data_IF_435739775754
#
_entry.id   IF_435739775754
#
_cell.length_a   1.000
_cell.length_b   1.000
_cell.length_c   1.000
_cell.angle_alpha   90.00
_cell.angle_beta   90.00
_cell.angle_gamma   90.00
#
_symmetry.space_group_name_H-M   'P 1'
#
loop_
_entity.id
_entity.type
_entity.pdbx_description
1 polymer ?
#
# COMPACT_ATOMS: atom_id res chain seq x y z
N UNK A 1 -3.40 -26.48 7.21
CA UNK A 1 -4.15 -26.03 8.19
C UNK A 1 -3.13 -25.03 8.86
N UNK A 2 -3.74 -23.56 9.20
CA UNK A 2 -3.22 -22.33 10.14
C UNK A 2 -3.79 -22.42 10.86
N UNK A 3 -3.37 -22.59 12.31
CA UNK A 3 -4.64 -22.44 13.97
C UNK A 3 -4.96 -21.22 13.52
N UNK A 4 -6.26 -21.16 14.30
CA UNK A 4 -6.74 -19.72 14.31
C UNK A 4 -5.86 -19.40 15.47
N UNK A 5 -5.25 -19.66 16.93
CA UNK A 5 -4.43 -18.91 17.77
C UNK A 5 -3.27 -18.82 17.12
N UNK A 6 -2.94 -19.37 15.78
CA UNK A 6 -1.45 -18.26 14.58
C UNK A 6 -1.94 -17.44 14.21
N UNK A 7 -2.98 -16.93 13.73
CA UNK A 7 -3.33 -16.11 12.94
C UNK A 7 -3.62 -15.20 13.82
N UNK A 8 -3.83 -15.21 15.21
CA UNK A 8 -4.07 -14.40 16.44
C UNK A 8 -2.43 -13.47 16.66
N UNK A 9 -2.02 -14.50 16.98
CA UNK A 9 -0.44 -14.04 17.09
C UNK A 9 0.62 -13.49 16.48
N UNK A 10 0.05 -13.62 15.03
CA UNK A 10 0.70 -12.98 13.99
C UNK A 10 0.40 -11.68 14.23
N UNK A 11 -0.88 -11.58 14.20
CA UNK A 11 -1.83 -10.47 14.08
C UNK A 11 -0.94 -9.23 15.55
N UNK A 12 -0.84 -10.01 16.77
CA UNK A 12 -0.35 -9.41 17.34
C UNK A 12 1.29 -9.63 17.26
N UNK A 13 2.23 -9.65 16.97
CA UNK A 13 3.16 -9.59 16.74
C UNK A 13 3.37 -8.48 15.67
N UNK A 14 2.07 -8.00 14.49
CA UNK A 14 2.22 -7.29 13.90
C UNK A 14 1.95 -5.85 13.90
N UNK A 15 0.90 -5.81 15.38
CA UNK A 15 0.60 -4.75 15.94
C UNK A 15 1.41 -3.66 17.24
N UNK A 16 2.58 -4.97 17.50
CA UNK A 16 3.62 -4.57 18.29
C UNK A 16 5.04 -4.57 18.10
N UNK A 17 5.00 -4.03 16.19
CA UNK A 17 6.33 -4.10 15.62
C UNK A 17 6.14 -2.49 15.01
N UNK A 18 7.50 -2.35 15.14
CA UNK A 18 7.68 -1.33 14.45
C UNK A 18 6.96 -0.91 13.01
N UNK A 19 7.36 -1.88 12.31
CA UNK A 19 6.90 -2.18 10.72
C UNK A 19 5.07 -1.37 10.71
N UNK A 20 5.05 -0.58 10.03
CA UNK A 20 3.67 0.27 9.62
C UNK A 20 2.56 -0.72 8.73
N UNK A 21 3.33 -1.27 7.65
CA UNK A 21 2.55 -2.18 6.78
C UNK A 21 2.74 -3.69 7.01
N UNK A 22 1.40 -4.53 7.12
CA UNK A 22 1.65 -5.61 6.58
C UNK A 22 0.58 -6.46 5.52
N UNK A 23 1.01 -7.53 4.87
CA UNK A 23 -0.18 -7.91 4.04
C UNK A 23 -0.91 -9.48 4.50
N UNK A 24 -1.92 -9.27 4.10
CA UNK A 24 -3.24 -10.11 4.96
C UNK A 24 -3.74 -11.17 3.44
N UNK A 25 -3.00 -12.37 3.62
CA UNK A 25 -3.53 -13.20 2.42
C UNK A 25 -4.23 -14.06 2.94
N UNK A 26 -4.70 -15.27 2.42
CA UNK A 26 -5.31 -16.63 2.71
C UNK A 26 -7.01 -16.67 1.83
N UNK A 27 -7.04 -17.98 2.12
CA UNK A 27 -8.19 -18.69 1.44
C UNK A 27 -9.78 -18.30 1.83
N UNK A 28 -9.61 -17.34 3.18
CA UNK A 28 -10.84 -16.57 3.12
C UNK A 28 -11.23 -15.65 2.56
N UNK A 29 -11.50 -15.33 1.02
CA UNK A 29 -11.03 -15.07 0.25
C UNK A 29 -12.34 -13.19 0.63
N UNK A 30 -13.24 -13.72 0.98
CA UNK A 30 -14.68 -12.34 1.76
C UNK A 30 -14.50 -11.91 2.98
N UNK A 31 -13.68 -12.70 3.99
CA UNK A 31 -13.80 -12.53 5.05
C UNK A 31 -12.25 -12.09 5.61
N UNK A 32 -11.13 -12.10 5.29
CA UNK A 32 -10.51 -11.46 6.24
C UNK A 32 -10.26 -10.05 6.51
N UNK A 33 -10.52 -9.25 5.48
CA UNK A 33 -10.43 -7.92 6.19
C UNK A 33 -12.21 -7.96 7.38
N UNK A 34 -13.23 -8.78 7.22
CA UNK A 34 -13.56 -8.42 8.24
C UNK A 34 -12.87 -9.30 9.83
N UNK A 35 -12.43 -10.40 9.90
CA UNK A 35 -11.64 -11.11 10.63
C UNK A 35 -10.24 -9.55 11.17
N UNK A 36 -9.95 -9.30 10.19
CA UNK A 36 -8.99 -8.04 10.57
C UNK A 36 -9.63 -7.11 11.58
N UNK A 37 -10.86 -6.75 11.27
CA UNK A 37 -12.03 -5.35 12.34
C UNK A 37 -12.56 -6.29 12.97
N UNK A 38 -12.70 -7.84 13.14
CA UNK A 38 -13.02 -7.97 14.52
C UNK A 38 -11.46 -8.40 15.63
N UNK A 39 -10.90 -8.67 14.72
CA UNK A 39 -9.24 -8.67 15.57
C UNK A 39 -8.91 -7.15 16.34
N UNK A 40 -9.03 -6.09 15.60
CA UNK A 40 -8.85 -4.71 16.10
C UNK A 40 -9.97 -4.04 16.68
N UNK A 41 -11.07 -4.86 16.84
CA UNK A 41 -12.03 -4.32 17.91
C UNK A 41 -11.71 -5.54 19.19
N UNK A 42 -11.95 -6.30 18.87
CA UNK A 42 -11.46 -7.43 20.12
C UNK A 42 -9.84 -7.04 21.16
N UNK A 43 -8.57 -6.18 20.50
CA UNK A 43 -8.23 -5.15 21.31
C UNK A 43 -8.44 -4.61 22.33
N UNK A 44 -9.98 -3.85 22.19
CA UNK A 44 -10.18 -3.38 23.27
C UNK A 44 -10.36 -1.52 23.42
N UNK A 45 -9.21 -1.73 22.46
CA UNK A 45 -9.46 -0.21 22.42
C UNK A 45 -10.03 1.00 21.57
N UNK A 46 -10.01 2.15 22.03
CA UNK A 46 -11.13 3.22 20.28
C UNK A 46 -10.02 3.40 19.74
N UNK A 47 -10.15 2.78 18.23
CA UNK A 47 -9.59 2.93 17.26
C UNK A 47 -10.66 3.46 15.83
N UNK A 48 -9.84 4.48 15.79
CA UNK A 48 -10.17 4.95 14.17
C UNK A 48 -9.83 4.28 12.81
N UNK A 49 -10.47 3.85 12.27
CA UNK A 49 -10.30 2.66 11.18
C UNK A 49 -10.39 3.49 10.02
N UNK A 50 -10.05 3.33 8.80
CA UNK A 50 -10.40 3.56 7.53
C UNK A 50 -10.48 2.59 6.74
N UNK A 51 -11.54 1.32 6.30
CA UNK A 51 -11.25 0.57 4.91
C UNK A 51 -11.42 1.41 3.70
N UNK A 52 -10.67 1.17 2.68
CA UNK A 52 -10.43 1.39 1.51
C UNK A 52 -11.11 0.36 0.75
N UNK A 53 -12.01 0.62 -0.21
CA UNK A 53 -13.05 -0.48 -0.88
C UNK A 53 -12.88 0.01 -2.56
N UNK A 54 -12.90 -1.17 -2.82
CA UNK A 54 -12.92 -0.81 -4.51
C UNK A 54 -14.21 -0.43 -5.30
N UNK A 55 -15.36 -0.15 -4.92
CA UNK A 55 -16.49 0.94 -4.81
C UNK A 55 -17.29 0.35 -4.09
N UNK A 56 -18.00 2.13 -3.93
CA UNK A 56 -18.93 2.07 -2.39
C UNK A 56 -20.26 1.14 -2.34
N UNK A 57 -20.25 0.78 -3.69
CA UNK A 57 -21.45 -0.38 -4.03
C UNK A 57 -21.28 -1.39 -3.31
N UNK A 58 -20.12 -1.88 -3.74
CA UNK A 58 -19.76 -3.07 -2.84
C UNK A 58 -19.23 -2.98 -1.21
N UNK A 59 -19.59 -1.85 -0.92
CA UNK A 59 -19.99 -1.68 0.68
C UNK A 59 -20.89 -2.37 1.39
N UNK A 60 -22.25 -2.48 0.70
CA UNK A 60 -22.91 -2.80 1.36
C UNK A 60 -23.45 -4.72 1.48
N UNK A 61 -22.74 -4.90 0.57
CA UNK A 61 -22.67 -7.01 0.99
C UNK A 61 -21.72 -6.72 1.59
N UNK A 62 -20.24 -6.03 1.70
CA UNK A 62 -19.13 -6.48 2.77
C UNK A 62 -19.30 -6.05 4.48
N UNK A 63 -19.99 -4.75 4.40
CA UNK A 63 -19.85 -4.04 5.74
C UNK A 63 -21.17 -3.82 6.16
N UNK A 64 -22.36 -3.66 4.97
CA UNK A 64 -23.30 -2.78 5.30
C UNK A 64 -23.52 -1.05 4.84
N UNK A 65 -24.24 -0.49 4.84
CA UNK A 65 -24.41 0.60 4.18
C UNK A 65 -23.46 1.86 4.80
N UNK A 66 -22.66 2.65 4.18
CA UNK A 66 -22.02 3.41 4.78
C UNK A 66 -22.16 4.74 3.63
N UNK A 67 -21.83 5.47 4.16
CA UNK A 67 -21.27 6.81 3.34
C UNK A 67 -20.07 7.72 3.53
N UNK A 68 -19.43 7.69 2.35
CA UNK A 68 -18.05 8.34 2.14
C UNK A 68 -18.25 9.65 2.88
N UNK A 69 -17.21 9.88 4.07
CA UNK A 69 -16.65 10.96 5.14
C UNK A 69 -17.53 10.75 6.50
N UNK A 70 -18.60 9.55 6.28
CA UNK A 70 -19.15 9.94 7.19
C UNK A 70 -18.98 8.26 8.77
N UNK A 71 -18.41 8.64 9.71
CA UNK A 71 -18.28 7.40 10.14
C UNK A 71 -18.72 6.66 11.16
N UNK A 72 -18.91 4.89 11.38
CA UNK A 72 -20.31 4.27 11.94
C UNK A 72 -19.63 3.68 13.04
N UNK A 73 -19.59 4.26 14.12
CA UNK A 73 -19.58 3.82 15.77
C UNK A 73 -19.88 2.08 15.35
N UNK A 74 -18.95 1.14 15.54
CA UNK A 74 -18.91 -0.21 15.85
C UNK A 74 -18.07 -0.52 16.60
N UNK A 75 -19.08 -0.99 17.87
CA UNK A 75 -18.22 -1.09 19.31
C UNK A 75 -17.29 0.01 19.70
N UNK A 76 -16.03 -0.44 19.32
CA UNK A 76 -14.77 -0.16 19.72
C UNK A 76 -13.86 0.83 18.64
N UNK A 77 -14.78 0.12 17.45
CA UNK A 77 -13.86 0.95 16.47
C UNK A 77 -15.17 2.42 15.80
N UNK A 78 -14.29 3.71 15.27
CA UNK A 78 -14.99 4.08 14.54
C UNK A 78 -14.87 4.12 13.19
N UNK A 79 -15.33 3.61 12.14
CA UNK A 79 -14.62 3.13 10.80
C UNK A 79 -15.43 4.25 10.16
N UNK A 80 -14.82 4.58 9.14
CA UNK A 80 -14.72 5.07 7.55
C UNK A 80 -14.33 4.66 6.40
N UNK A 81 -15.26 4.56 5.93
CA UNK A 81 -15.24 3.76 4.46
C UNK A 81 -15.36 4.83 3.33
N UNK A 82 -14.30 4.44 2.77
CA UNK A 82 -14.15 4.61 1.43
C UNK A 82 -13.81 4.13 0.06
N UNK A 83 -14.19 4.88 -1.22
CA UNK A 83 -13.88 3.90 -2.22
C UNK A 83 -12.66 4.14 -2.51
N UNK A 84 -11.83 3.43 -3.59
CA UNK A 84 -10.95 3.46 -4.16
C UNK A 84 -10.51 4.26 -5.56
N UNK A 85 -11.70 5.57 -6.06
CA UNK A 85 -11.91 6.89 -6.03
C UNK A 85 -11.27 7.27 -5.64
N UNK A 86 -10.54 8.12 -6.47
CA UNK A 86 -9.20 9.61 -6.09
C UNK A 86 -9.88 10.59 -5.59
N UNK A 87 -11.28 10.50 -6.72
CA UNK A 87 -12.05 12.26 -6.22
C UNK A 87 -12.64 11.91 -4.71
N UNK A 88 -12.62 10.96 -4.43
CA UNK A 88 -13.83 10.98 -2.97
C UNK A 88 -12.73 10.56 -1.56
N UNK A 89 -11.97 10.64 -2.30
CA UNK A 89 -10.63 10.63 -0.59
C UNK A 89 -10.43 11.79 0.19
N UNK A 90 -10.38 12.96 -0.63
CA UNK A 90 -10.46 14.67 0.02
C UNK A 90 -11.96 14.23 1.61
N UNK A 91 -12.70 13.22 1.28
CA UNK A 91 -14.05 13.22 2.15
C UNK A 91 -14.07 12.87 3.41
N UNK A 92 -13.08 11.76 3.98
CA UNK A 92 -12.40 11.37 4.90
C UNK A 92 -11.16 12.39 5.39
N UNK A 93 -11.55 11.87 6.76
CA UNK A 93 -9.93 12.24 7.52
C UNK A 93 -8.79 12.13 7.10
N UNK A 94 -7.81 12.60 7.76
CA UNK A 94 -6.09 12.37 6.89
C UNK A 94 -5.83 11.39 8.29
N UNK A 95 -5.86 11.38 9.43
CA UNK A 95 -5.83 10.77 10.56
C UNK A 95 -6.54 9.42 11.10
N UNK A 96 -5.82 8.20 11.15
CA UNK A 96 -6.18 7.12 11.77
C UNK A 96 -5.55 6.06 12.66
N UNK A 97 -6.11 5.18 13.24
CA UNK A 97 -4.79 3.98 13.96
C UNK A 97 -4.75 3.32 12.53
N UNK A 98 -5.34 2.75 12.12
CA UNK A 98 -5.59 1.42 11.17
C UNK A 98 -6.30 1.60 9.95
N UNK A 99 -5.62 1.49 8.79
CA UNK A 99 -5.72 1.40 7.61
C UNK A 99 -6.46 -0.14 7.32
N UNK A 100 -7.11 -0.31 6.55
CA UNK A 100 -7.65 -1.24 5.74
C UNK A 100 -7.85 -1.26 4.54
N UNK A 101 -7.12 -2.35 4.24
CA UNK A 101 -7.25 -1.83 2.12
C UNK A 101 -7.51 -3.17 1.53
N UNK A 102 -8.70 -3.27 0.71
CA UNK A 102 -9.70 -4.13 0.73
C UNK A 102 -10.46 -4.67 -0.92
N UNK A 103 -10.28 -5.06 -1.46
CA UNK A 103 -8.97 -5.64 -1.71
C UNK A 103 -7.57 -5.23 -2.55
N UNK A 104 -7.03 -5.77 -2.21
CA UNK A 104 -5.65 -5.10 -2.81
C UNK A 104 -5.67 -5.54 -3.90
N UNK A 105 -6.09 -6.41 -4.52
CA UNK A 105 -6.29 -6.87 -6.29
C UNK A 105 -6.45 -5.78 -7.13
N UNK A 106 -8.04 -4.75 -6.50
CA UNK A 106 -8.12 -3.75 -7.48
C UNK A 106 -6.94 -2.52 -7.49
N UNK A 107 -6.00 -2.79 -7.21
CA UNK A 107 -4.44 -2.11 -6.71
C UNK A 107 -3.78 -2.29 -8.52
N UNK A 108 -3.58 -0.87 -9.46
CA UNK A 108 -2.99 -1.23 -10.82
C UNK A 108 -1.59 -1.12 -10.50
N UNK A 109 -1.25 -2.01 -9.51
CA UNK A 109 0.46 -2.41 -9.26
C UNK A 109 0.98 -0.84 -8.67
N UNK A 110 2.17 -0.49 -8.90
CA UNK A 110 3.11 0.41 -7.85
C UNK A 110 2.36 2.05 -8.63
N UNK A 111 2.58 1.98 -9.94
CA UNK A 111 1.52 3.44 -10.41
C UNK A 111 0.10 3.93 -9.44
N UNK A 112 -0.36 2.87 -8.89
CA UNK A 112 -1.93 3.15 -8.25
C UNK A 112 -1.98 4.42 -7.23
N UNK A 113 -2.51 5.45 -7.86
CA UNK A 113 -2.43 6.82 -7.00
C UNK A 113 -3.27 6.42 -5.35
N UNK A 114 -3.86 5.39 -5.24
CA UNK A 114 -4.42 4.23 -4.12
C UNK A 114 -3.34 4.62 -2.76
N UNK A 115 -2.35 3.63 -3.59
CA UNK A 115 -1.14 3.74 -3.07
C UNK A 115 -0.54 4.91 -2.15
N UNK A 116 -0.01 5.76 -3.39
CA UNK A 116 0.67 6.64 -3.10
C UNK A 116 -0.83 7.83 -1.83
N UNK A 117 -1.81 7.86 -2.14
CA UNK A 117 -2.70 8.45 -1.05
C UNK A 117 -2.86 7.72 0.38
N UNK A 118 -2.56 6.34 0.24
CA UNK A 118 -2.32 5.79 1.62
C UNK A 118 -1.05 5.83 2.10
N UNK A 119 0.38 6.17 1.38
CA UNK A 119 1.45 5.78 2.00
C UNK A 119 2.31 7.49 2.66
N UNK A 120 1.43 8.55 1.27
CA UNK A 120 1.79 10.47 1.59
C UNK A 120 0.85 10.77 2.44
N UNK A 121 -0.28 10.55 1.76
CA UNK A 121 -1.51 12.13 2.41
C UNK A 121 -1.84 11.00 3.79
N UNK A 122 -2.03 10.08 4.02
CA UNK A 122 -2.67 9.63 5.19
C UNK A 122 -2.06 9.50 6.48
N UNK A 123 -1.94 9.62 7.46
CA UNK A 123 -1.70 9.35 8.74
C UNK A 123 -2.37 8.20 9.78
N UNK A 124 -1.47 6.67 9.52
CA UNK A 124 -1.71 5.98 9.87
C UNK A 124 -0.95 5.08 10.18
N UNK A 125 -0.95 4.42 11.85
CA UNK A 125 0.02 3.35 12.69
C UNK A 125 0.31 2.00 11.89
N UNK A 126 -0.81 1.67 11.63
CA UNK A 126 -0.53 0.31 10.71
C UNK A 126 -2.10 -0.14 9.40
N UNK A 127 -1.05 -0.29 8.66
CA UNK A 127 -1.81 -0.62 6.99
C UNK A 127 -1.85 -1.98 6.75
N UNK A 128 -2.99 -2.47 7.02
CA UNK A 128 -3.40 -4.00 6.31
C UNK A 128 -3.73 -3.66 4.84
N UNK A 129 -2.46 -4.57 3.71
CA UNK A 129 -2.92 -4.69 2.56
C UNK A 129 -3.31 -5.85 2.70
N UNK A 130 -5.28 -6.33 2.66
CA UNK A 130 -6.08 -7.67 2.31
C UNK A 130 -6.07 -7.92 0.77
N UNK A 131 -5.99 -9.13 0.43
CA UNK A 131 -6.26 -9.61 -1.00
C UNK A 131 -7.86 -10.23 -0.85
N UNK A 132 -8.61 -10.41 -1.65
CA UNK A 132 -9.52 -11.32 -2.15
C UNK A 132 -8.91 -12.44 -2.55
N UNK A 133 -8.65 -12.84 -3.86
CA UNK A 133 -7.69 -13.84 -4.26
C UNK A 133 -5.79 -13.91 -4.42
N UNK A 134 -5.41 -15.22 -3.98
CA UNK A 134 -3.85 -14.93 -3.48
C UNK A 134 -3.47 -14.94 -4.82
N UNK A 135 -3.78 -15.68 -5.90
CA UNK A 135 -3.22 -15.48 -7.24
C UNK A 135 -2.30 -14.60 -8.07
N UNK A 136 -2.14 -13.45 -6.97
CA UNK A 136 -1.33 -12.18 -7.53
C UNK A 136 -0.05 -11.71 -6.81
N UNK A 137 1.02 -11.71 -7.14
CA UNK A 137 2.75 -11.55 -6.82
C UNK A 137 2.45 -10.35 -6.03
N UNK A 138 2.28 -9.74 -4.93
CA UNK A 138 2.15 -8.47 -4.36
C UNK A 138 3.98 -8.10 -4.33
N UNK A 139 4.66 -9.02 -4.61
CA UNK A 139 6.02 -8.42 -3.82
C UNK A 139 6.40 -6.81 -4.18
N UNK A 140 5.77 -6.30 -4.97
CA UNK A 140 5.86 -4.58 -5.70
C UNK A 140 5.45 -4.33 -4.01
N UNK A 141 4.09 -4.65 -3.49
CA UNK A 141 3.84 -3.44 -2.16
C UNK A 141 5.33 -3.43 -1.23
N UNK A 142 6.50 -4.54 -1.12
CA UNK A 142 7.53 -4.51 -0.30
C UNK A 142 8.65 -3.63 -0.56
N UNK A 143 8.46 -3.44 -2.21
CA UNK A 143 9.46 -2.70 -2.15
C UNK A 143 9.26 -1.44 -2.53
N UNK A 144 8.15 -0.63 -1.82
CA UNK A 144 7.58 0.59 -1.42
C UNK A 144 7.44 1.07 -0.15
N UNK A 145 6.70 -0.17 0.65
CA UNK A 145 6.22 -0.30 1.88
C UNK A 145 6.81 -0.90 2.84
N UNK A 146 7.20 -0.41 4.14
CA UNK A 146 7.97 -1.25 5.10
C UNK A 146 7.13 -2.13 5.08
N UNK A 147 7.07 -3.52 4.30
CA UNK A 147 6.25 -4.89 5.43
C UNK A 147 7.36 -5.93 5.79
N UNK A 148 6.95 -5.81 7.09
CA UNK A 148 7.83 -6.78 8.07
C UNK A 148 7.01 -8.31 8.02
N UNK A 149 5.50 -8.69 7.82
CA UNK A 149 4.79 -9.33 7.72
C UNK A 149 4.05 -10.05 6.90
N UNK A 150 4.08 -11.01 6.23
CA UNK A 150 2.83 -11.76 5.62
C UNK A 150 2.15 -12.61 6.77
N UNK A 151 0.53 -11.77 6.69
CA UNK A 151 -0.61 -12.71 7.43
C UNK A 151 -1.15 -14.05 7.08
N UNK A 152 -1.23 -14.80 7.30
CA UNK A 152 -2.13 -15.95 6.09
C UNK A 152 -3.32 -16.44 7.38
N UNK A 153 -4.68 -16.20 6.21
CA UNK A 153 -5.61 -16.23 6.82
C UNK A 153 -6.30 -17.49 6.07
N UNK A 154 -6.10 -18.63 6.27
CA UNK A 154 -6.91 -19.48 5.08
C UNK A 154 -8.36 -20.06 5.91
N UNK A 155 -9.51 -20.67 5.34
CA UNK A 155 -10.21 -21.45 5.59
C UNK A 155 -10.01 -22.75 5.66
N UNK A 156 -11.20 -23.69 6.15
CA UNK A 156 -10.65 -24.96 6.81
C UNK A 156 -10.55 -25.67 5.50
N UNK A 157 -10.53 -25.62 4.29
CA UNK A 157 -10.80 -26.48 3.30
C UNK A 157 -9.52 -26.03 2.36
N UNK A 158 -8.54 -27.13 2.83
CA UNK A 158 -7.31 -27.53 2.13
C UNK A 158 -7.39 -27.42 0.53
N UNK A 159 -8.13 -28.14 -0.19
CA UNK A 159 -8.07 -28.36 -1.36
C UNK A 159 -8.31 -26.71 -2.51
N UNK A 160 -9.10 -26.05 -1.84
CA UNK A 160 -9.22 -24.83 -2.72
C UNK A 160 -7.50 -24.14 -2.48
N UNK A 161 -7.26 -23.87 -1.17
CA UNK A 161 -5.75 -23.12 -1.59
C UNK A 161 -4.24 -23.95 -2.53
N UNK A 162 -4.42 -25.04 -2.24
CA UNK A 162 -3.65 -25.84 -3.05
C UNK A 162 -3.59 -25.77 -5.02
N UNK A 163 -4.97 -25.60 -5.11
CA UNK A 163 -5.37 -25.33 -6.47
C UNK A 163 -5.37 -23.87 -7.12
N UNK A 164 -5.07 -22.97 -6.06
CA UNK A 164 -5.03 -21.60 -6.52
C UNK A 164 -2.95 -21.39 -6.54
N UNK A 165 -2.05 -22.05 -5.36
CA UNK A 165 -0.88 -21.63 -5.68
C UNK A 165 -0.26 -22.11 -6.81
N UNK A 166 -1.18 -23.34 -7.31
CA UNK A 166 -0.48 -23.81 -9.02
C UNK A 166 -0.76 -23.82 -9.95
N UNK A 167 -1.61 -22.87 -9.87
CA UNK A 167 -2.36 -22.12 -11.19
C UNK A 167 -1.81 -20.88 -11.83
N UNK A 168 -0.51 -19.94 -10.79
CA UNK A 168 -0.39 -18.70 -10.95
C UNK A 168 0.86 -18.51 -12.16
N UNK A 169 0.29 -17.60 -13.33
CA UNK A 169 1.20 -17.27 -14.10
C UNK A 169 2.12 -15.81 -13.83
N UNK A 170 3.01 -16.04 -13.85
CA UNK A 170 3.71 -14.80 -13.85
C UNK A 170 3.33 -13.88 -14.14
N UNK A 171 3.18 -12.87 -13.25
CA UNK A 171 3.05 -11.43 -13.35
C UNK A 171 4.53 -10.90 -13.67
N UNK A 172 5.03 -10.20 -14.41
CA UNK A 172 6.49 -9.65 -14.27
C UNK A 172 7.05 -9.15 -13.31
N UNK A 173 8.28 -9.24 -12.70
CA UNK A 173 8.76 -8.77 -11.49
C UNK A 173 8.66 -7.01 -11.96
N UNK A 174 8.64 -6.28 -11.54
CA UNK A 174 8.64 -5.14 -11.77
C UNK A 174 9.94 -4.74 -10.85
N UNK A 175 10.81 -4.82 -11.29
CA UNK A 175 11.84 -4.27 -10.76
C UNK A 175 12.40 -2.93 -10.72
N UNK A 176 12.44 -2.32 -9.59
CA UNK A 176 13.06 -1.00 -9.39
C UNK A 176 15.04 -0.92 -9.49
N UNK A 177 15.02 0.38 -9.91
CA UNK A 177 16.31 0.27 -10.35
C UNK A 177 16.78 1.42 -8.72
N UNK A 178 17.73 1.09 -8.13
CA UNK A 178 18.11 1.68 -6.81
C UNK A 178 19.04 2.34 -7.25
N UNK A 179 18.59 3.88 -6.55
CA UNK A 179 19.80 5.33 -7.18
C UNK A 179 20.36 6.00 -5.84
N UNK A 180 21.19 6.08 -5.75
CA UNK A 180 21.70 7.07 -4.49
C UNK A 180 21.84 8.56 -4.51
N UNK A 181 21.69 9.58 -3.70
CA UNK A 181 21.75 10.97 -3.99
C UNK A 181 21.82 11.70 -2.11
N UNK A 182 23.29 12.31 -2.63
CA UNK A 182 23.09 13.29 -1.58
C UNK A 182 22.47 14.05 -0.54
N UNK A 183 21.55 14.50 -1.72
CA UNK A 183 19.77 15.36 -1.08
C UNK A 183 18.86 15.18 -2.19
N UNK A 184 17.74 15.12 -1.54
CA UNK A 184 16.79 14.58 -1.78
C UNK A 184 15.66 16.26 -3.40
N UNK A 185 16.48 17.01 -3.11
CA UNK A 185 16.49 17.92 -3.50
C UNK A 185 16.27 17.85 -5.65
N UNK A 186 15.07 18.09 -6.29
CA UNK A 186 14.40 17.77 -7.66
C UNK A 186 16.05 17.56 -8.48
N UNK A 187 16.73 18.57 -8.55
CA UNK A 187 18.06 18.60 -9.17
C UNK A 187 18.89 17.46 -9.21
N UNK A 188 19.20 16.72 -7.96
CA UNK A 188 20.04 15.55 -7.70
C UNK A 188 19.17 14.43 -7.87
N UNK A 189 17.74 14.38 -7.83
CA UNK A 189 17.13 12.90 -7.85
C UNK A 189 17.42 13.35 -9.64
N UNK A 190 17.22 14.12 -10.44
CA UNK A 190 17.32 14.10 -11.91
C UNK A 190 18.74 13.95 -12.53
N UNK A 191 19.56 14.40 -11.84
CA UNK A 191 20.88 13.73 -11.99
C UNK A 191 21.08 12.77 -12.07
N UNK A 192 20.84 12.05 -10.82
CA UNK A 192 20.88 10.39 -10.80
C UNK A 192 19.83 9.34 -12.05
N UNK A 193 18.40 10.21 -11.82
CA UNK A 193 18.00 9.54 -13.32
C UNK A 193 18.38 9.50 -14.79
N UNK A 194 18.42 11.04 -14.72
CA UNK A 194 19.63 10.75 -16.30
C UNK A 194 20.74 10.20 -16.45
N UNK A 195 21.91 10.34 -15.64
CA UNK A 195 22.83 9.63 -15.31
C UNK A 195 22.44 7.77 -15.41
N UNK A 196 21.31 7.27 -14.95
CA UNK A 196 20.42 5.84 -15.48
C UNK A 196 20.35 5.73 -16.75
N UNK A 197 19.17 6.57 -17.09
CA UNK A 197 18.03 6.74 -18.09
C UNK A 197 18.42 7.47 -18.97
N UNK A 198 19.19 8.09 -19.49
CA UNK A 198 20.19 9.15 -20.37
C UNK A 198 18.59 9.80 -21.09
N UNK A 199 18.06 10.85 -20.38
CA UNK A 199 16.84 11.63 -20.68
C UNK A 199 17.45 12.25 -21.61
N UNK A 200 18.26 12.88 -21.81
CA UNK A 200 18.87 14.40 -22.33
C UNK A 200 19.14 15.77 -22.64
N UNK A 201 19.03 15.86 -21.18
CA UNK A 201 19.16 17.32 -20.56
C UNK A 201 17.66 17.96 -20.33
N UNK A 202 17.64 19.03 -19.68
CA UNK A 202 16.71 19.11 -18.40
C UNK A 202 15.69 20.37 -18.38
N UNK A 203 14.48 20.25 -18.47
CA UNK A 203 13.40 20.80 -18.38
C UNK A 203 12.81 20.58 -17.03
N UNK A 204 12.75 21.24 -15.77
CA UNK A 204 11.72 21.62 -14.77
C UNK A 204 10.22 21.72 -14.65
N UNK A 205 9.82 21.57 -15.75
CA UNK A 205 8.44 22.43 -15.92
C UNK A 205 7.42 21.51 -14.34
N UNK A 206 7.43 22.04 -13.40
CA UNK A 206 6.03 21.98 -12.20
C UNK A 206 6.01 21.49 -11.12
N UNK A 207 7.34 20.80 -10.57
CA UNK A 207 7.06 20.40 -9.24
C UNK A 207 7.75 20.94 -8.04
N UNK A 208 7.64 20.68 -7.08
CA UNK A 208 7.87 21.53 -5.46
C UNK A 208 9.81 21.25 -5.56
N UNK A 209 10.56 21.92 -4.47
CA UNK A 209 12.02 22.34 -4.02
C UNK A 209 12.27 20.58 -4.13
N UNK A 210 11.83 19.89 -3.37
CA UNK A 210 12.72 18.58 -2.82
C UNK A 210 11.25 17.07 -2.31
N UNK A 211 11.90 16.57 -2.82
CA UNK A 211 10.90 14.96 -2.18
C UNK A 211 11.19 14.68 -0.48
N UNK A 212 10.32 14.33 -0.01
CA UNK A 212 10.53 13.72 1.53
C UNK A 212 11.13 12.79 2.07
N UNK A 213 11.69 12.37 2.71
CA UNK A 213 11.99 10.63 3.03
C UNK A 213 10.92 10.28 3.10
N UNK A 214 10.71 8.84 3.17
CA UNK A 214 9.33 7.64 2.98
C UNK A 214 8.55 8.33 1.73
N UNK A 215 7.94 9.36 0.68
CA UNK A 215 7.56 9.80 0.13
C UNK A 215 7.51 8.65 -1.09
N UNK A 216 6.31 8.87 -1.49
CA UNK A 216 6.22 7.74 -2.83
C UNK A 216 4.92 8.37 -3.91
N UNK A 217 5.38 8.58 -5.24
CA UNK A 217 4.56 9.02 -5.51
C UNK A 217 5.28 8.51 -7.18
N UNK A 218 3.93 9.38 -8.57
CA UNK A 218 4.62 9.24 -9.70
C UNK A 218 4.97 11.08 -10.07
N UNK A 219 6.09 10.92 -10.79
CA UNK A 219 6.84 11.89 -11.19
C UNK A 219 7.22 12.25 -12.35
N UNK A 220 7.03 12.95 -13.23
CA UNK A 220 7.21 13.30 -14.65
C UNK A 220 8.57 14.29 -14.89
N UNK A 221 9.86 13.45 -15.61
CA UNK A 221 10.50 14.44 -15.37
C UNK A 221 10.91 14.01 -17.53
N UNK A 222 11.44 15.86 -17.74
CA UNK A 222 10.82 15.96 -19.15
C UNK A 222 12.74 16.02 -18.88
N UNK A 223 13.21 15.64 -20.27
CA UNK A 223 14.34 15.89 -21.04
C UNK A 223 14.29 16.23 -21.96
N UNK A 224 15.32 17.32 -23.26
CA UNK A 224 15.49 17.81 -24.39
C UNK A 224 14.91 16.73 -25.36
N UNK A 225 15.01 15.47 -25.26
CA UNK A 225 15.19 14.26 -26.16
C UNK A 225 13.82 13.32 -25.75
N UNK A 226 12.91 13.18 -24.61
CA UNK A 226 12.02 12.56 -23.97
C UNK A 226 11.66 13.18 -22.66
N UNK A 227 10.58 13.13 -22.45
CA UNK A 227 9.48 13.57 -21.14
C UNK A 227 9.37 11.46 -20.25
N UNK A 228 9.87 10.90 -19.55
CA UNK A 228 9.45 10.13 -19.17
C UNK A 228 8.05 10.09 -17.39
N UNK A 229 7.40 9.57 -17.43
CA UNK A 229 6.72 8.98 -15.98
C UNK A 229 7.96 8.32 -15.39
N UNK A 230 8.46 8.78 -14.14
CA UNK A 230 8.54 7.71 -13.06
C UNK A 230 8.19 7.12 -11.93
N UNK A 231 7.73 6.11 -11.43
CA UNK A 231 7.24 6.28 -10.07
C UNK A 231 8.55 6.01 -9.14
N UNK A 232 8.58 6.74 -7.98
CA UNK A 232 10.16 7.02 -7.36
C UNK A 232 9.20 6.52 -5.87
N UNK A 233 9.84 5.65 -5.38
CA UNK A 233 10.37 5.59 -3.50
C UNK A 233 11.48 6.12 -2.93
N UNK A 234 11.15 6.69 -1.86
CA UNK A 234 12.08 7.03 -1.56
C UNK A 234 12.70 6.82 0.00
N UNK A 235 13.27 6.18 0.36
CA UNK A 235 13.25 5.41 1.83
C UNK A 235 13.70 6.24 2.79
N UNK A 236 12.89 6.04 3.80
CA UNK A 236 13.05 6.60 4.99
C UNK A 236 14.49 6.71 5.44
N UNK A 237 15.14 5.71 5.82
CA UNK A 237 16.33 5.61 6.04
C UNK A 237 17.39 5.58 5.08
N UNK A 238 18.87 6.30 5.00
CA UNK A 238 19.84 6.46 4.60
C UNK A 238 20.93 5.13 4.89
N UNK A 239 21.49 4.80 3.56
CA UNK A 239 22.42 4.15 3.30
C UNK A 239 23.75 4.41 2.91
N UNK A 240 24.80 4.36 3.98
CA UNK A 240 25.89 4.82 3.42
C UNK A 240 26.30 6.38 3.45
N UNK A 241 25.66 7.21 4.55
CA UNK A 241 25.52 8.49 4.49
C UNK A 241 24.19 9.28 3.34
N UNK A 242 23.65 8.44 2.23
CA UNK A 242 22.87 8.63 1.22
C UNK A 242 21.87 8.66 1.31
N UNK A 243 20.58 9.30 0.51
CA UNK A 243 19.13 8.73 0.52
C UNK A 243 19.29 7.54 -0.49
N UNK A 244 18.37 6.96 -0.74
CA UNK A 244 18.04 5.95 -1.39
C UNK A 244 16.84 6.39 -2.45
N UNK A 245 16.57 5.98 -3.85
CA UNK A 245 15.98 5.83 -4.47
C UNK A 245 15.23 4.75 -5.01
N UNK A 246 14.20 4.51 -5.23
CA UNK A 246 13.56 3.19 -5.70
C UNK A 246 13.12 3.71 -6.87
N UNK A 247 13.48 3.91 -8.25
CA UNK A 247 12.80 4.00 -9.33
C UNK A 247 12.85 3.35 -10.47
N UNK A 248 11.60 3.33 -11.50
CA UNK A 248 11.05 2.82 -12.39
C UNK A 248 10.37 3.72 -13.14
N UNK A 249 10.78 3.70 -14.44
CA UNK A 249 10.39 3.68 -15.62
C UNK A 249 8.72 3.32 -15.82
N UNK A 250 7.60 4.44 -16.34
CA UNK A 250 6.71 3.71 -16.33
C UNK A 250 6.87 3.96 -18.32
N UNK A 251 6.09 2.60 -18.74
CA UNK A 251 6.17 1.91 -19.69
C UNK A 251 5.05 2.25 -20.24
#
# INVERSE_FOLDING_TARGET
MRDKNKVIEDLNKFIKSESSNCIVLGTDVQKKHLNVLKYLNDLGMKLKVLIRINAMNECEYLLGKFKTGVPKKVQNLTIYVDSMNVKSQNNTPRNFNCIVVYPIDSLKGISDPNISDILNYREAEKVFWVSNHDSYDYSYLKEICDISDVIEMDNDDESIHNRIVNNTNKVERENFNKLYVDNLSYYKIEEALNSKYNLGGIYTSSMGTELLPGQFGEFTFGGYKATKVFSIKVKEEKENGKYVLLAKIKS
#
